data_IF_783164081160
#
_entry.id   IF_783164081160
#
_cell.length_a   1.000
_cell.length_b   1.000
_cell.length_c   1.000
_cell.angle_alpha   90.00
_cell.angle_beta   90.00
_cell.angle_gamma   90.00
#
_symmetry.space_group_name_H-M   'P 1'
#
loop_
_entity.id
_entity.type
_entity.pdbx_description
1 polymer ?
#
# COMPACT_ATOMS: atom_id res chain seq x y z
N UNK A 1 -5.31 21.33 7.81
CA UNK A 1 -5.37 20.84 6.19
C UNK A 1 -3.58 20.39 6.27
N UNK A 2 -3.94 19.00 6.42
CA UNK A 2 -2.53 17.85 6.39
C UNK A 2 -1.72 18.48 5.24
N UNK A 3 -0.56 18.60 5.27
CA UNK A 3 0.13 18.47 3.66
C UNK A 3 0.20 16.80 4.22
N UNK A 4 -0.50 16.58 3.08
CA UNK A 4 -0.84 14.91 3.08
C UNK A 4 0.40 14.21 2.15
N UNK A 5 1.32 13.68 2.28
CA UNK A 5 2.90 12.74 1.62
C UNK A 5 2.06 12.07 0.55
N UNK A 6 2.68 11.78 -0.69
CA UNK A 6 2.21 10.20 -1.51
C UNK A 6 3.80 9.42 -1.12
N UNK A 7 3.55 8.20 -0.77
CA UNK A 7 4.35 6.92 -0.92
C UNK A 7 5.18 7.04 -2.25
N UNK A 8 6.51 7.36 -3.01
CA UNK A 8 6.58 7.44 -4.35
C UNK A 8 6.91 5.99 -4.76
N UNK A 9 7.22 5.51 -6.18
CA UNK A 9 7.60 4.42 -6.74
C UNK A 9 9.19 4.50 -6.54
N UNK A 10 9.22 3.43 -6.07
CA UNK A 10 10.89 3.16 -5.42
C UNK A 10 10.99 3.41 -3.79
N UNK A 11 9.86 4.07 -3.57
CA UNK A 11 10.46 3.90 -1.85
C UNK A 11 9.82 2.49 -1.20
N UNK A 12 11.40 2.74 -0.07
CA UNK A 12 10.79 1.18 0.71
C UNK A 12 9.84 1.35 1.67
N UNK A 13 9.54 0.55 2.04
CA UNK A 13 8.30 0.40 2.71
C UNK A 13 9.07 -0.05 4.32
N UNK A 14 8.95 0.57 5.18
CA UNK A 14 9.84 0.51 6.29
C UNK A 14 8.84 0.31 7.78
N UNK A 15 8.57 -0.94 7.87
CA UNK A 15 7.42 -0.84 9.03
C UNK A 15 8.49 -1.08 10.43
N UNK A 16 7.87 -0.20 11.74
CA UNK A 16 8.75 -0.09 12.86
C UNK A 16 7.90 -1.50 13.66
N UNK A 17 8.81 -2.18 13.89
CA UNK A 17 8.86 -3.94 15.10
C UNK A 17 8.66 -3.29 16.30
N UNK A 18 7.59 -3.01 17.29
CA UNK A 18 7.39 -3.39 18.76
C UNK A 18 7.77 -4.07 19.34
N UNK A 19 8.23 -5.19 18.77
CA UNK A 19 8.50 -6.64 19.56
C UNK A 19 10.16 -6.31 19.84
N UNK A 20 10.96 -5.75 18.58
CA UNK A 20 12.08 -5.79 18.73
C UNK A 20 13.01 -3.95 18.40
N UNK A 21 11.89 -3.08 18.97
CA UNK A 21 12.29 -1.85 18.81
C UNK A 21 13.11 -1.54 17.95
N UNK A 22 12.90 -1.78 16.06
CA UNK A 22 14.07 -1.76 15.12
C UNK A 22 12.80 -1.80 14.13
N UNK A 23 13.14 -0.54 13.15
CA UNK A 23 12.75 -0.23 12.21
C UNK A 23 13.16 -1.73 10.81
N UNK A 24 12.46 -2.62 10.48
CA UNK A 24 12.41 -3.60 9.31
C UNK A 24 12.60 -3.01 7.75
N UNK A 25 13.77 -3.74 7.32
CA UNK A 25 13.72 -3.56 6.06
C UNK A 25 13.09 -4.47 5.26
N UNK A 26 11.82 -3.82 4.60
CA UNK A 26 11.44 -4.53 3.66
C UNK A 26 12.15 -4.37 2.26
N UNK A 27 13.01 -5.83 1.52
CA UNK A 27 13.26 -5.49 0.07
C UNK A 27 13.01 -5.55 -0.89
N UNK A 28 10.97 -5.86 -0.61
CA UNK A 28 10.14 -5.72 -1.48
C UNK A 28 10.13 -4.21 -1.93
N UNK A 29 10.50 -3.65 -3.31
CA UNK A 29 9.87 -1.85 -4.02
C UNK A 29 8.29 -1.99 -3.97
N UNK A 30 7.96 -1.16 -3.12
CA UNK A 30 6.83 -0.57 -3.34
C UNK A 30 6.69 -0.67 -4.88
N UNK A 31 5.73 -1.22 -5.64
CA UNK A 31 5.01 -1.45 -7.02
C UNK A 31 4.65 -0.08 -7.73
N UNK A 32 4.03 0.42 -6.71
CA UNK A 32 2.97 1.26 -7.59
C UNK A 32 3.33 2.91 -6.44
N UNK A 33 2.49 3.88 -7.03
CA UNK A 33 2.29 4.64 -6.22
C UNK A 33 1.28 4.53 -5.02
N UNK A 34 1.26 4.85 -3.52
CA UNK A 34 0.40 4.81 -3.06
C UNK A 34 -0.54 5.82 -2.60
N UNK A 35 -1.87 6.35 -2.63
CA UNK A 35 -2.51 7.42 -2.03
C UNK A 35 -2.71 7.01 -0.67
N UNK A 36 -1.32 8.14 0.10
CA UNK A 36 -1.61 7.89 2.06
C UNK A 36 -2.90 8.82 2.17
N UNK A 37 -3.64 9.50 1.31
CA UNK A 37 -4.68 9.80 1.63
C UNK A 37 -6.06 9.31 2.43
N UNK A 38 -5.85 8.32 1.59
CA UNK A 38 -7.30 7.42 1.60
C UNK A 38 -6.84 5.93 2.67
N UNK A 39 -7.49 5.90 3.56
CA UNK A 39 -8.17 5.01 4.27
C UNK A 39 -7.01 3.92 4.58
N UNK A 40 -6.04 3.58 4.97
CA UNK A 40 -5.24 2.11 4.89
C UNK A 40 -6.22 1.13 6.24
N UNK A 41 -6.25 0.13 6.12
CA UNK A 41 -7.11 -0.92 6.59
C UNK A 41 -6.65 -2.45 6.78
N UNK A 42 -6.15 -2.50 8.10
CA UNK A 42 -5.67 -3.75 8.26
C UNK A 42 -6.84 -4.73 8.37
N UNK A 43 -6.72 -6.05 7.72
CA UNK A 43 -7.46 -6.79 7.74
C UNK A 43 -6.39 -8.07 7.66
N UNK A 44 -6.95 -9.45 8.53
CA UNK A 44 -7.23 -10.76 8.58
C UNK A 44 -4.77 -10.78 8.47
N UNK A 45 -4.07 -9.55 8.70
CA UNK A 45 -2.69 -9.82 9.08
C UNK A 45 -2.16 -8.75 7.65
N UNK A 46 -3.46 -8.53 7.04
CA UNK A 46 -2.88 -7.85 5.38
C UNK A 46 -3.00 -6.09 5.39
N UNK A 47 -2.22 -5.37 5.06
CA UNK A 47 -2.09 -4.19 4.88
C UNK A 47 -3.01 -3.63 3.55
N UNK A 48 -4.10 -2.84 3.68
CA UNK A 48 -4.84 -2.73 2.08
C UNK A 48 -4.78 -1.04 1.97
N UNK A 49 -3.92 -0.59 0.71
CA UNK A 49 -3.93 0.71 0.38
C UNK A 49 -4.99 0.95 -1.21
N UNK A 50 -5.60 1.94 -1.01
CA UNK A 50 -5.84 2.35 -2.63
C UNK A 50 -4.31 2.82 -3.21
N UNK A 51 -4.17 2.31 -4.80
CA UNK A 51 -3.08 2.21 -5.10
C UNK A 51 -2.92 2.87 -6.54
N UNK A 52 -2.76 3.80 -7.04
CA UNK A 52 -2.56 3.70 -8.67
C UNK A 52 -1.06 3.03 -8.90
N UNK A 53 -1.33 2.17 -10.20
CA UNK A 53 0.14 1.59 -11.19
C UNK A 53 0.45 2.33 -12.51
N UNK A 54 -0.39 3.36 -12.60
CA UNK A 54 -0.49 4.09 -13.84
C UNK A 54 -1.45 3.66 -15.00
N UNK A 55 0.06 3.50 -15.86
CA UNK A 55 -0.85 3.54 -17.38
C UNK A 55 -1.35 1.80 -17.20
N UNK A 56 -1.14 1.34 -16.04
CA UNK A 56 -1.58 -0.29 -16.63
C UNK A 56 -2.96 -0.39 -15.42
N UNK A 57 -3.48 0.56 -14.88
CA UNK A 57 -4.51 0.50 -14.04
C UNK A 57 -5.64 1.30 -15.06
N UNK A 58 -5.29 1.96 -16.19
CA UNK A 58 -6.24 2.73 -16.94
C UNK A 58 -7.04 3.27 -16.69
N UNK A 59 -7.11 3.68 -15.39
CA UNK A 59 -7.76 4.81 -14.85
C UNK A 59 -8.70 4.80 -13.50
N UNK A 60 -8.80 2.68 -13.39
CA UNK A 60 -9.06 2.23 -11.97
C UNK A 60 -8.31 2.21 -10.95
N UNK A 61 -9.20 2.59 -10.25
CA UNK A 61 -8.09 2.52 -8.65
C UNK A 61 -8.17 1.06 -8.54
N UNK A 62 -6.50 0.73 -7.97
CA UNK A 62 -6.05 -1.08 -7.57
C UNK A 62 -6.26 -1.07 -6.00
N UNK A 63 -6.54 -2.09 -5.63
CA UNK A 63 -6.08 -2.29 -4.38
C UNK A 63 -4.76 -2.97 -4.28
N UNK A 64 -3.22 -2.21 -3.26
CA UNK A 64 -2.92 -3.19 -3.18
C UNK A 64 -2.34 -3.61 -1.96
N UNK A 65 -2.29 -4.45 -1.39
CA UNK A 65 -2.04 -5.58 -0.62
C UNK A 65 -0.79 -6.20 -0.23
N UNK A 66 -0.26 -5.60 1.31
CA UNK A 66 0.77 -5.95 1.37
C UNK A 66 0.65 -7.17 2.78
N UNK A 67 1.22 -8.72 2.29
CA UNK A 67 0.97 -9.22 3.86
C UNK A 67 1.77 -9.31 4.57
N UNK A 68 1.43 -9.44 5.77
CA UNK A 68 2.51 -8.80 6.72
C UNK A 68 3.60 -10.43 7.40
N UNK A 69 2.64 -11.82 7.36
CA UNK A 69 3.72 -12.77 7.57
C UNK A 69 4.16 -12.94 6.26
N UNK A 70 4.16 -12.91 5.23
CA UNK A 70 4.65 -13.59 4.11
C UNK A 70 5.98 -12.44 3.62
N UNK A 71 5.27 -11.02 3.59
CA UNK A 71 6.31 -10.05 3.50
C UNK A 71 6.01 -9.69 2.00
N UNK A 72 4.79 -10.09 1.37
CA UNK A 72 4.82 -9.95 -0.13
C UNK A 72 3.60 -8.83 -0.21
N UNK A 73 4.09 -8.03 -1.50
CA UNK A 73 3.14 -7.15 -2.48
C UNK A 73 1.98 -7.72 -2.93
N UNK A 74 0.47 -7.68 -3.31
CA UNK A 74 0.02 -8.20 -4.16
C UNK A 74 -1.05 -7.01 -4.78
N UNK A 75 -1.40 -6.81 -6.18
CA UNK A 75 -2.19 -6.33 -6.70
C UNK A 75 -3.55 -6.57 -6.88
N UNK A 76 -4.85 -6.49 -6.45
CA UNK A 76 -5.59 -6.39 -6.75
C UNK A 76 -6.85 -5.53 -7.03
N UNK A 77 -7.33 -5.93 -7.92
CA UNK A 77 -8.56 -5.09 -8.78
C UNK A 77 -9.20 -4.67 -7.98
N UNK A 78 -9.65 -3.42 -7.67
CA UNK A 78 -10.65 -3.00 -7.24
C UNK A 78 -11.92 -3.73 -7.01
N UNK A 79 -12.91 -4.21 -6.51
CA UNK A 79 -14.35 -4.29 -6.52
C UNK A 79 -14.95 -3.43 -7.51
N UNK A 80 -15.72 -3.61 -8.81
CA UNK A 80 -16.48 -2.60 -9.44
C UNK A 80 -17.43 -2.19 -8.52
N UNK A 81 -17.33 -1.16 -7.20
CA UNK A 81 -18.36 -0.37 -6.85
C UNK A 81 -17.41 0.15 -5.68
N UNK A 82 -17.23 1.40 -5.85
CA UNK A 82 -17.15 2.76 -4.87
C UNK A 82 -17.24 3.62 -6.05
N UNK A 83 -18.67 4.20 -6.51
CA UNK A 83 -19.59 5.02 -6.86
C UNK A 83 -19.66 6.38 -5.62
N UNK A 84 -18.75 6.70 -4.94
CA UNK A 84 -19.31 8.17 -4.24
C UNK A 84 -19.82 9.21 -4.27
#
# INVERSE_FOLDING_TARGET
MGLGGSLGLGENCRPYSLRTYSWKEILNVVPCKIYVFRTDLILNGVVHWVADFGKEDKGYESILSFDMVNEVFRRNKAPRMLSW
#
